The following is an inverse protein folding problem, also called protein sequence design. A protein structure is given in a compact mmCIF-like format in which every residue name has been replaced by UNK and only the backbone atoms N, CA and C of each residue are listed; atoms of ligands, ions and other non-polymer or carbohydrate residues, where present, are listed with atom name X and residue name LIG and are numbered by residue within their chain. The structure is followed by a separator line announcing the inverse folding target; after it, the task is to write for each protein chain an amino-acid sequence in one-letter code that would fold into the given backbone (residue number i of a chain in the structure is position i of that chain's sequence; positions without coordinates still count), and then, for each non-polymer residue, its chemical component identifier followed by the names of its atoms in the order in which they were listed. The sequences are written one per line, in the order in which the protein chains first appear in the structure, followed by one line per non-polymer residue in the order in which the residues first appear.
data_IF_110381890394
#
_entry.id   IF_110381890394
#
_cell.length_a   1.000
_cell.length_b   1.000
_cell.length_c   1.000
_cell.angle_alpha   90.00
_cell.angle_beta   90.00
_cell.angle_gamma   90.00
#
_symmetry.space_group_name_H-M   'P 1'
#
loop_
_entity.id
_entity.type
_entity.pdbx_description
1 polymer ?
#
# COMPACT_ATOMS: atom_id res chain seq x y z
N UNK A 1 19.22 10.97 3.41
CA UNK A 1 17.83 11.38 3.09
C UNK A 1 17.57 10.13 1.93
N UNK A 2 16.80 9.72 1.52
CA UNK A 2 16.19 8.69 0.95
C UNK A 2 15.47 9.16 -0.41
N UNK A 3 15.95 9.14 -1.44
CA UNK A 3 14.70 9.33 -2.36
C UNK A 3 14.00 8.49 -3.52
N UNK A 4 12.66 8.09 -2.90
CA UNK A 4 11.61 6.96 -3.11
C UNK A 4 10.14 7.84 -3.67
N UNK A 5 9.38 6.24 -4.19
CA UNK A 5 8.73 6.76 -4.32
C UNK A 5 7.82 6.51 -2.65
N UNK A 6 6.29 6.82 -2.76
CA UNK A 6 5.60 5.81 -1.45
C UNK A 6 5.74 4.23 -1.61
N UNK A 7 6.43 3.81 -0.01
CA UNK A 7 5.93 1.89 -0.28
C UNK A 7 4.46 1.81 -0.36
N UNK A 8 3.60 1.24 -0.68
CA UNK A 8 2.28 0.83 -0.80
C UNK A 8 2.12 -0.42 -0.65
N UNK A 9 3.25 -1.12 -1.16
CA UNK A 9 3.21 -3.01 -1.32
C UNK A 9 4.20 -3.30 -0.64
N UNK A 10 3.56 -4.34 0.47
CA UNK A 10 4.84 -5.57 1.08
C UNK A 10 5.59 -6.31 -0.26
N UNK A 11 6.57 -7.03 0.25
CA UNK A 11 7.27 -7.91 -0.75
C UNK A 11 8.11 -9.26 0.40
N UNK A 12 7.92 -10.22 0.16
CA UNK A 12 8.41 -11.34 1.03
C UNK A 12 10.08 -11.77 0.69
N UNK A 13 10.14 -11.01 -0.52
CA UNK A 13 11.80 -11.17 -0.91
C UNK A 13 12.59 -10.64 0.06
N UNK A 14 13.02 -11.54 1.28
CA UNK A 14 14.34 -11.33 1.80
C UNK A 14 14.49 -10.09 2.60
N UNK A 15 13.50 -9.21 2.88
CA UNK A 15 13.82 -8.69 4.18
C UNK A 15 12.61 -8.49 5.34
N UNK A 16 12.38 -8.01 6.23
CA UNK A 16 11.93 -8.39 7.22
C UNK A 16 10.90 -7.53 7.55
N UNK A 17 10.17 -6.58 5.97
CA UNK A 17 9.26 -5.84 5.22
C UNK A 17 8.13 -6.52 5.41
N UNK A 18 7.81 -7.49 5.67
CA UNK A 18 6.55 -8.32 5.01
C UNK A 18 5.14 -7.91 5.34
N UNK A 19 5.11 -6.78 6.91
CA UNK A 19 3.88 -6.96 7.55
C UNK A 19 3.55 -5.47 6.68
N UNK A 20 2.42 -6.03 6.32
CA UNK A 20 1.74 -4.59 5.52
C UNK A 20 0.96 -3.76 7.06
N UNK A 21 1.18 -4.08 7.82
CA UNK A 21 0.84 -3.06 9.00
C UNK A 21 2.01 -2.45 9.57
N UNK A 22 3.15 -2.86 8.98
CA UNK A 22 4.67 -1.49 9.39
C UNK A 22 4.47 -0.39 8.03
N UNK A 23 4.04 -0.77 7.05
CA UNK A 23 3.85 0.43 5.91
C UNK A 23 3.32 1.64 6.38
N UNK A 24 3.35 2.88 6.48
CA UNK A 24 2.57 4.00 7.13
C UNK A 24 1.92 4.36 5.71
N UNK A 25 2.14 4.19 4.52
CA UNK A 25 1.34 4.63 3.38
C UNK A 25 0.01 4.11 3.57
N UNK A 26 0.07 2.19 3.59
CA UNK A 26 -1.28 1.51 4.11
C UNK A 26 -1.66 2.58 5.12
N UNK A 27 -1.43 2.31 6.15
CA UNK A 27 -2.28 3.02 7.60
C UNK A 27 -2.68 4.43 7.15
N UNK A 28 -2.03 5.24 6.26
CA UNK A 28 -2.90 6.59 6.07
C UNK A 28 -3.94 6.00 4.67
N UNK A 29 -3.68 5.33 3.84
CA UNK A 29 -5.26 4.65 3.18
C UNK A 29 -5.88 4.69 3.63
N UNK A 30 -5.45 3.21 5.07
CA UNK A 30 -7.15 2.78 5.28
C UNK A 30 -7.60 4.04 6.56
N UNK A 31 -6.49 4.60 7.05
CA UNK A 31 -7.27 5.77 8.03
C UNK A 31 -8.11 6.93 7.12
N UNK A 32 -7.81 7.19 6.61
CA UNK A 32 -8.57 7.82 4.80
C UNK A 32 -9.49 7.48 4.74
N UNK A 33 -9.62 6.32 4.53
CA UNK A 33 -10.85 5.49 4.32
C UNK A 33 -12.12 5.38 5.06
N UNK A 34 -11.41 5.51 6.32
CA UNK A 34 -12.39 5.04 7.53
C UNK A 34 -12.96 6.83 7.88
N UNK A 35 -12.00 8.04 7.39
CA UNK A 35 -12.76 9.29 7.65
C UNK A 35 -13.60 9.91 7.13
N UNK A 36 -13.52 9.32 5.37
CA UNK A 36 -14.41 9.65 4.40
C UNK A 36 -15.75 8.46 4.10
N UNK A 37 -15.70 7.53 5.32
CA UNK A 37 -16.89 6.83 5.90
C UNK A 37 -16.92 5.60 3.92
N UNK A 38 -15.91 5.96 3.62
CA UNK A 38 -15.62 4.99 2.34
C UNK A 38 -15.16 3.22 2.92
N UNK A 39 -15.95 2.63 4.15
CA UNK A 39 -15.05 1.32 4.44
C UNK A 39 -16.01 -0.02 3.82
N UNK A 40 -16.78 0.57 2.98
CA UNK A 40 -16.95 -0.57 2.23
C UNK A 40 -15.88 -0.94 1.01
N UNK A 41 -15.04 0.18 0.69
CA UNK A 41 -14.03 -0.19 -0.13
C UNK A 41 -12.69 -1.20 0.52
N UNK A 42 -12.69 -0.93 1.83
CA UNK A 42 -11.80 -1.85 2.48
C UNK A 42 -12.56 -3.24 2.34
N UNK A 43 -13.87 -3.43 3.03
CA UNK A 43 -14.39 -4.42 2.83
C UNK A 43 -14.89 -5.37 1.02
N UNK A 44 -14.87 -4.88 0.19
CA UNK A 44 -14.83 -4.65 -1.12
C UNK A 44 -13.62 -5.53 -1.36
N UNK A 45 -12.37 -4.50 -1.27
CA UNK A 45 -11.09 -5.52 -1.54
C UNK A 45 -10.32 -6.28 -0.58
N UNK A 46 -10.98 -6.50 0.38
CA UNK A 46 -10.91 -7.98 1.24
C UNK A 46 -11.69 -8.84 1.21
N UNK A 47 -13.19 -8.69 0.29
CA UNK A 47 -13.52 -10.28 -0.44
C UNK A 47 -13.48 -10.05 -1.42
N UNK A 48 -13.39 -9.50 -2.98
CA UNK A 48 -12.53 -9.53 -3.75
C UNK A 48 -10.72 -10.27 -3.82
N UNK A 49 -10.22 -10.26 -2.51
CA UNK A 49 -9.24 -10.84 -2.04
C UNK A 49 -9.28 -12.53 -1.72
N UNK A 50 -10.82 -12.49 -1.00
CA UNK A 50 -11.02 -13.92 -0.11
C UNK A 50 -11.28 -14.80 -1.60
N UNK A 51 -12.03 -14.13 -2.46
CA UNK A 51 -12.56 -14.98 -3.69
C UNK A 51 -11.50 -15.76 -4.73
N UNK A 52 -10.69 -15.26 -4.63
CA UNK A 52 -9.22 -15.63 -5.00
C UNK A 52 -8.46 -16.50 -4.45
N UNK A 53 -8.57 -17.03 -3.17
CA UNK A 53 -8.14 -17.99 -2.45
C UNK A 53 -8.37 -18.99 -3.01
N UNK A 54 -6.88 -19.79 -2.75
CA UNK A 54 -7.52 -21.19 -4.35
C UNK A 54 -7.26 -21.31 -5.58
N UNK A 55 -7.16 -19.77 -6.25
CA UNK A 55 -7.25 -19.55 -7.58
C UNK A 55 -5.44 -20.03 -7.92
N UNK A 56 -5.47 -20.35 -9.26
CA UNK A 56 -4.21 -20.15 -9.74
C UNK A 56 -3.60 -19.06 -9.49
N UNK A 57 -2.37 -19.04 -9.28
CA UNK A 57 -1.91 -17.72 -8.91
C UNK A 57 -1.05 -16.65 -10.18
N UNK A 58 -1.39 -17.11 -11.59
CA UNK A 58 -1.61 -16.81 -12.97
C UNK A 58 -2.70 -15.86 -12.86
N UNK A 59 -3.88 -16.28 -11.99
CA UNK A 59 -5.46 -15.60 -12.24
C UNK A 59 -5.56 -14.54 -10.78
N UNK A 60 -4.76 -14.50 -10.41
CA UNK A 60 -4.93 -13.78 -9.17
C UNK A 60 -4.91 -12.10 -9.56
N UNK A 61 -5.37 -10.99 -9.37
CA UNK A 61 -5.15 -9.89 -9.50
C UNK A 61 -5.20 -8.60 -8.27
N UNK A 62 -4.33 -8.27 -7.82
CA UNK A 62 -3.91 -7.07 -6.63
C UNK A 62 -5.15 -5.99 -6.57
N UNK A 63 -5.78 -6.48 -5.84
CA UNK A 63 -7.23 -5.96 -5.50
C UNK A 63 -6.68 -5.30 -3.91
N UNK A 64 -5.53 -5.17 -3.64
CA UNK A 64 -5.06 -4.04 -2.72
C UNK A 64 -4.74 -2.62 -3.03
N UNK A 65 -4.91 -2.45 -4.59
CA UNK A 65 -4.75 -1.57 -5.45
C UNK A 65 -5.99 -0.64 -5.11
N UNK A 66 -7.37 -0.81 -5.01
CA UNK A 66 -8.46 -0.46 -4.66
C UNK A 66 -8.25 0.19 -3.10
N UNK A 67 -7.84 -0.08 -2.15
CA UNK A 67 -7.66 0.89 -1.05
C UNK A 67 -7.23 2.46 -1.13
N UNK A 68 -6.15 2.24 -2.10
CA UNK A 68 -5.46 3.60 -2.78
C UNK A 68 -5.84 4.86 -3.50
N UNK A 69 -6.66 3.76 -4.56
CA UNK A 69 -7.26 4.25 -5.83
C UNK A 69 -7.99 5.64 -5.77
N UNK A 70 -9.09 5.97 -4.47
CA UNK A 70 -9.64 7.17 -4.11
C UNK A 70 -8.67 8.46 -3.58
N UNK A 71 -7.09 8.41 -3.63
CA UNK A 71 -6.42 9.34 -3.04
C UNK A 71 -5.44 9.34 -3.85
N UNK A 72 -4.90 10.59 -3.68
CA UNK A 72 -3.78 11.29 -4.55
C UNK A 72 -2.68 10.60 -3.69
N UNK A 73 -1.27 10.66 -4.36
CA UNK A 73 0.04 10.97 -3.28
C UNK A 73 0.10 11.90 -2.24
N UNK A 74 -0.01 12.89 -2.63
CA UNK A 74 -0.18 14.28 -1.98
C UNK A 74 -1.29 13.92 -0.42
N UNK A 75 -2.29 13.62 -0.86
CA UNK A 75 -3.13 13.18 0.41
C UNK A 75 -2.79 11.90 1.97
N UNK A 76 -2.35 11.16 0.64
CA UNK A 76 -1.70 10.39 1.61
C UNK A 76 -0.20 10.53 1.93
N UNK A 77 -0.02 11.04 1.56
CA UNK A 77 1.49 12.04 2.38
C UNK A 77 1.12 12.63 3.38
N UNK A 78 -0.17 13.79 3.50
CA UNK A 78 -0.64 14.36 4.59
C UNK A 78 -1.56 13.55 5.73
N UNK A 79 -1.57 12.52 5.33
CA UNK A 79 -1.93 11.63 6.59
C UNK A 79 -0.66 11.39 6.89
N UNK A 80 0.01 10.57 6.26
CA UNK A 80 1.00 9.73 7.22
C UNK A 80 2.19 10.99 7.93
N UNK A 81 2.14 12.43 7.66
CA UNK A 81 2.66 13.55 8.45
C UNK A 81 1.54 13.58 9.40
N UNK A 82 0.18 13.65 9.42
CA UNK A 82 -0.50 13.46 10.43
C UNK A 82 0.10 12.34 11.76
N UNK A 83 0.15 11.07 10.98
CA UNK A 83 0.23 9.70 11.89
C UNK A 83 1.74 9.74 12.51
N UNK A 84 2.60 10.58 11.41
CA UNK A 84 3.64 10.65 12.48
C UNK A 84 4.08 11.62 13.20
N UNK A 85 3.74 12.86 13.28
CA UNK A 85 3.96 14.04 13.86
C UNK A 85 3.58 13.11 15.46
N UNK A 86 4.08 13.67 16.49
CA UNK A 86 3.93 13.64 17.65
C UNK A 86 2.53 14.99 18.25
N UNK A 87 1.81 14.88 19.03
CA UNK A 87 1.23 15.46 19.72
C UNK A 87 1.89 16.70 20.70
N UNK A 88 1.87 17.74 20.06
CA UNK A 88 2.70 19.16 20.89
C UNK A 88 4.12 19.42 19.65
N UNK A 89 3.96 18.59 18.63
CA UNK A 89 5.30 19.11 17.83
C UNK A 89 5.30 20.17 17.12
N UNK A 90 6.27 21.84 17.48
CA UNK A 90 5.55 22.60 17.01
C UNK A 90 6.50 22.97 15.05
N UNK A 91 7.01 22.24 15.29
CA UNK A 91 8.54 22.60 13.81
C UNK A 91 6.92 21.36 12.95
N UNK A 92 6.97 22.47 11.72
CA UNK A 92 6.61 21.89 10.49
C UNK A 92 6.85 20.64 9.58
N UNK A 93 5.96 19.28 9.69
CA UNK A 93 6.44 18.78 9.34
C UNK A 93 6.31 18.39 7.98
N UNK A 94 6.52 17.98 6.77
CA UNK A 94 6.35 17.67 5.08
C UNK A 94 7.41 16.24 5.03
N UNK A 95 6.73 15.90 4.30
CA UNK A 95 7.14 14.56 3.82
C UNK A 95 6.80 14.80 1.96
N UNK A 96 8.26 14.84 1.26
CA UNK A 96 7.86 14.59 0.12
C UNK A 96 8.42 13.79 -0.82
N UNK A 97 8.33 12.56 -1.66
CA UNK A 97 8.16 11.56 -2.30
C UNK A 97 8.61 11.67 -3.67
N UNK A 98 9.77 10.75 -4.30
CA UNK A 98 9.37 10.90 -5.82
C UNK A 98 8.62 10.44 -5.95
N UNK A 99 7.91 11.02 -7.44
CA UNK A 99 6.89 10.64 -8.44
C UNK A 99 7.22 9.51 -9.49
N UNK A 100 6.39 8.65 -9.59
CA UNK A 100 6.64 7.32 -10.04
C UNK A 100 7.03 7.71 -11.44
N UNK A 101 6.28 8.96 -12.29
CA UNK A 101 6.77 8.90 -13.95
C UNK A 101 8.60 9.50 -13.95
N UNK A 102 8.87 10.39 -12.77
CA UNK A 102 10.56 10.74 -12.32
C UNK A 102 10.77 9.65 -12.42
N UNK A 103 10.82 8.83 -11.89
CA UNK A 103 11.36 7.54 -11.11
C UNK A 103 11.49 6.51 -12.90
N UNK A 104 10.72 6.68 -13.50
CA UNK A 104 10.72 6.21 -14.68
C UNK A 104 11.87 6.84 -15.71
N UNK A 105 11.36 8.42 -15.93
CA UNK A 105 12.26 9.20 -16.63
C UNK A 105 13.80 8.71 -15.93
N UNK A 106 14.19 8.57 -15.02
CA UNK A 106 15.39 8.93 -14.48
C UNK A 106 16.14 7.47 -15.03
N UNK A 107 15.36 6.08 -14.99
CA UNK A 107 15.25 4.41 -14.91
C UNK A 107 14.45 4.18 -16.32
N UNK A 108 14.50 4.51 -17.16
CA UNK A 108 13.67 4.31 -17.95
C UNK A 108 13.70 2.56 -18.51
N UNK A 109 14.79 1.80 -18.56
CA UNK A 109 15.13 0.22 -18.85
C UNK A 109 14.92 -0.60 -17.33
N UNK A 110 14.28 0.52 -16.90
CA UNK A 110 14.82 -0.69 -15.39
C UNK A 110 12.92 -0.98 -14.97
N UNK A 111 12.62 -1.93 -14.63
CA UNK A 111 11.02 -2.17 -13.86
C UNK A 111 10.91 -2.52 -12.32
N UNK A 112 11.37 -1.93 -12.05
CA UNK A 112 11.47 -1.91 -10.02
C UNK A 112 10.82 -1.50 -8.93
N UNK A 113 9.68 -0.77 -10.00
CA UNK A 113 8.47 -0.21 -9.42
C UNK A 113 7.02 -1.02 -8.41
N UNK A 114 7.32 -1.98 -8.55
CA UNK A 114 6.42 -2.95 -7.76
C UNK A 114 6.06 -2.85 -6.64
N UNK A 115 6.88 -2.34 -5.64
CA UNK A 115 6.68 -1.84 -4.09
C UNK A 115 5.84 -0.62 -4.03
N UNK A 116 5.80 0.10 -5.31
CA UNK A 116 5.32 1.65 -4.92
C UNK A 116 3.92 1.27 -6.05
N UNK A 117 4.00 0.45 -7.24
CA UNK A 117 2.93 1.03 -7.82
C UNK A 117 1.79 -0.25 -7.77
N UNK A 118 2.40 -1.35 -6.51
CA UNK A 118 1.70 -2.50 -6.99
C UNK A 118 1.49 -3.33 -8.28
N UNK A 119 2.28 -2.76 -9.46
CA UNK A 119 2.41 -4.54 -10.38
C UNK A 119 3.46 -4.83 -10.53
N UNK A 120 3.47 -6.09 -10.34
CA UNK A 120 3.87 -7.34 -9.46
C UNK A 120 4.54 -7.95 -11.03
N UNK A 121 5.64 -8.02 -11.37
CA UNK A 121 6.00 -8.51 -12.79
C UNK A 121 6.15 -10.27 -12.68
N UNK A 122 5.60 -10.92 -11.51
CA UNK A 122 5.52 -11.94 -11.45
C UNK A 122 4.12 -12.38 -10.48
N UNK A 123 3.33 -13.31 -10.94
CA UNK A 123 1.77 -13.34 -10.23
C UNK A 123 2.13 -14.37 -8.47
N UNK A 124 3.57 -14.51 -8.33
CA UNK A 124 4.28 -14.85 -7.08
C UNK A 124 3.98 -13.58 -6.03
N UNK A 125 4.25 -12.08 -6.86
CA UNK A 125 4.06 -11.07 -5.79
C UNK A 125 2.35 -10.74 -5.61
N UNK A 126 1.69 -10.88 -6.48
CA UNK A 126 0.13 -10.65 -6.33
C UNK A 126 -0.12 -11.62 -5.24
N UNK A 127 0.18 -12.96 -5.41
CA UNK A 127 -0.56 -13.86 -4.43
C UNK A 127 0.34 -13.55 -2.87
N UNK A 128 1.62 -12.62 -2.56
CA UNK A 128 2.04 -12.22 -1.56
C UNK A 128 1.11 -11.52 -0.97
N UNK A 129 0.71 -10.08 -1.84
CA UNK A 129 0.27 -9.30 -1.28
C UNK A 129 -1.35 -9.27 -0.95
N UNK A 130 -1.97 -10.23 -1.79
CA UNK A 130 -3.09 -10.97 -1.86
C UNK A 130 -3.39 -11.02 -0.18
N UNK A 131 -2.59 -12.12 0.00
CA UNK A 131 -2.23 -12.94 1.64
C UNK A 131 -2.00 -12.26 2.27
N UNK A 132 -1.28 -11.02 2.26
CA UNK A 132 -0.53 -9.93 3.58
C UNK A 132 -1.55 -9.18 3.84
N UNK A 133 -2.45 -8.97 2.86
CA UNK A 133 -3.80 -8.15 2.84
C UNK A 133 -4.79 -8.53 3.98
N UNK A 134 -5.37 -10.12 3.37
CA UNK A 134 -6.52 -11.01 4.00
C UNK A 134 -5.71 -10.86 5.43
N UNK A 135 -4.61 -11.54 5.77
CA UNK A 135 -3.94 -11.71 7.09
C UNK A 135 -4.38 -10.24 8.18
N UNK A 136 -3.74 -9.21 7.31
CA UNK A 136 -3.87 -7.87 7.72
C UNK A 136 -5.20 -7.38 8.44
N UNK A 137 -6.59 -7.60 7.22
CA UNK A 137 -7.88 -7.59 8.19
C UNK A 137 -7.93 -8.39 8.94
N UNK A 138 -8.43 -9.85 8.75
CA UNK A 138 -8.48 -10.73 9.75
C UNK A 138 -7.91 -10.64 11.26
N UNK A 139 -6.64 -10.12 11.35
CA UNK A 139 -5.92 -9.36 12.61
C UNK A 139 -6.94 -8.47 13.49
N UNK A 140 -7.38 -7.08 12.48
CA UNK A 140 -7.73 -5.92 12.77
C UNK A 140 -9.07 -6.08 13.23
N UNK A 141 -9.79 -7.26 12.56
CA UNK A 141 -11.21 -7.33 12.46
C UNK A 141 -11.51 -8.20 13.40
N UNK A 142 -10.87 -9.42 13.74
CA UNK A 142 -11.28 -10.13 14.29
C UNK A 142 -12.68 -11.27 13.76
N UNK A 143 -12.78 -11.65 12.41
CA UNK A 143 -13.36 -12.14 11.18
C UNK A 143 -13.10 -13.63 11.75
#
# INVERSE_FOLDING_TARGET
VSSSPQVRYPDYYGIDMAKMSEFIAFKAAIELLKERDMKDVIAAAYRKSKDQVGLPKEQMVNYVKDIYAPFTDEEISAKMVELLTPKGTKAKVEIVYQPLEGLHEACPNHQGDWYFSGNYPTPGGVKMVNQAFINYIEQMYQF
#
